data_IF_891750893908
#
_entry.id   IF_891750893908
#
_cell.length_a   1.000
_cell.length_b   1.000
_cell.length_c   1.000
_cell.angle_alpha   90.00
_cell.angle_beta   90.00
_cell.angle_gamma   90.00
#
_symmetry.space_group_name_H-M   'P 1'
#
loop_
_entity.id
_entity.type
_entity.pdbx_description
1 polymer ?
#
# COMPACT_ATOMS: atom_id res chain seq x y z
N UNK A 1 -6.78 6.29 2.37
CA UNK A 1 -8.03 5.32 1.54
C UNK A 1 -8.01 4.11 2.30
N UNK A 2 -9.11 3.83 2.82
CA UNK A 2 -9.12 1.88 2.87
C UNK A 2 -9.58 1.38 1.34
N UNK A 3 -8.97 0.16 1.31
CA UNK A 3 -8.96 -0.40 -0.26
C UNK A 3 -8.84 -2.05 0.31
N UNK A 4 -9.69 -2.80 -0.40
CA UNK A 4 -10.18 -4.14 -0.47
C UNK A 4 -9.55 -4.96 -2.66
N UNK A 5 -9.37 -3.75 -3.15
CA UNK A 5 -9.09 -4.43 -4.41
C UNK A 5 -7.64 -5.00 -4.80
N UNK A 6 -7.79 -6.03 -5.17
CA UNK A 6 -5.79 -6.65 -4.87
C UNK A 6 -4.74 -5.40 -5.89
N UNK A 7 -5.69 -5.37 -7.03
CA UNK A 7 -4.83 -4.64 -8.03
C UNK A 7 -4.23 -3.16 -7.88
N UNK A 8 -5.02 -2.70 -7.18
CA UNK A 8 -5.25 -1.08 -6.45
C UNK A 8 -3.71 -1.39 -5.18
N UNK A 9 -3.68 -2.52 -4.11
CA UNK A 9 -3.41 -2.69 -3.22
C UNK A 9 -1.67 -3.03 -3.52
N UNK A 10 -1.63 -3.88 -4.36
CA UNK A 10 -0.40 -4.29 -5.72
C UNK A 10 0.14 -3.22 -5.61
N UNK A 11 -0.47 -2.13 -6.87
CA UNK A 11 0.55 -1.12 -7.35
C UNK A 11 0.43 -0.69 -6.05
N UNK A 12 -0.18 0.41 -5.05
CA UNK A 12 0.27 0.79 -3.98
C UNK A 12 1.59 0.17 -3.06
N UNK A 13 1.92 -1.06 -3.13
CA UNK A 13 2.66 -1.65 -2.67
C UNK A 13 4.11 -1.53 -3.73
N UNK A 14 3.40 -1.30 -4.46
CA UNK A 14 4.78 -1.21 -5.77
C UNK A 14 5.26 0.24 -5.75
N UNK A 15 4.41 1.40 -5.58
CA UNK A 15 4.73 2.73 -5.60
C UNK A 15 5.34 2.36 -4.08
N UNK A 16 5.11 1.99 -2.89
CA UNK A 16 5.56 2.11 -1.51
C UNK A 16 7.50 1.74 -1.70
N UNK A 17 7.57 0.42 -2.52
CA UNK A 17 8.67 0.25 -2.74
C UNK A 17 9.75 1.32 -3.71
N UNK A 18 9.12 1.82 -4.74
CA UNK A 18 9.95 2.85 -5.54
C UNK A 18 9.72 4.26 -4.91
N UNK A 19 8.79 4.52 -4.31
CA UNK A 19 8.92 6.15 -3.49
C UNK A 19 8.22 6.03 -2.34
N UNK A 20 8.91 6.60 -1.37
CA UNK A 20 8.72 6.55 0.35
C UNK A 20 7.44 7.46 0.23
N UNK A 21 6.35 7.66 -0.31
CA UNK A 21 5.08 8.98 -0.31
C UNK A 21 4.07 7.96 -0.49
N UNK A 22 4.29 6.42 -1.16
CA UNK A 22 3.13 5.45 -0.79
C UNK A 22 3.20 4.63 1.05
N UNK A 23 2.38 4.44 1.60
CA UNK A 23 2.43 3.98 2.46
C UNK A 23 1.40 2.82 2.53
N UNK A 24 1.56 1.19 2.62
CA UNK A 24 0.26 0.75 2.95
C UNK A 24 0.76 0.44 4.04
N UNK A 25 -1.19 0.01 5.21
CA UNK A 25 -0.69 -0.39 6.19
C UNK A 25 -2.21 -1.17 6.77
N UNK A 26 -2.08 -1.52 7.79
CA UNK A 26 -2.98 -2.71 8.57
C UNK A 26 -3.00 -2.35 9.97
N UNK A 27 -3.92 -1.23 10.15
CA UNK A 27 -3.60 -0.84 11.89
C UNK A 27 -2.69 0.06 11.87
N UNK A 28 -2.05 -0.45 12.83
CA UNK A 28 -0.32 0.32 12.72
C UNK A 28 0.97 -0.21 12.45
N UNK A 29 0.06 -1.72 11.70
CA UNK A 29 1.46 -2.56 10.88
C UNK A 29 1.68 -2.03 9.50
N UNK A 30 2.94 -2.15 8.86
CA UNK A 30 3.23 -1.79 7.30
C UNK A 30 3.04 -3.24 6.70
N UNK A 31 1.87 -3.11 5.72
CA UNK A 31 1.56 -4.28 4.74
C UNK A 31 3.29 -4.37 3.46
N UNK A 32 3.72 -5.34 3.35
CA UNK A 32 4.64 -5.45 2.15
C UNK A 32 4.36 -6.34 1.08
N UNK A 33 3.20 -7.67 1.17
CA UNK A 33 2.49 -7.92 0.18
C UNK A 33 1.44 -8.44 0.69
N UNK A 34 0.35 -8.79 -0.62
CA UNK A 34 -1.04 -8.67 -0.47
C UNK A 34 -1.07 -9.81 -1.41
N UNK A 35 -2.14 -10.74 -1.05
CA UNK A 35 -2.51 -11.26 -2.41
C UNK A 35 -3.98 -12.03 -1.49
N UNK A 36 -4.90 -12.47 -2.68
CA UNK A 36 -6.10 -12.92 -2.32
C UNK A 36 -5.98 -14.43 -2.48
N UNK A 37 -6.90 -15.41 -1.72
CA UNK A 37 -6.82 -16.21 -0.93
C UNK A 37 -8.14 -16.95 -0.95
N UNK A 38 -9.02 -18.83 -1.13
CA UNK A 38 -10.28 -18.39 -1.01
C UNK A 38 -11.39 -17.63 -0.43
N UNK A 39 -11.37 -16.58 -1.58
CA UNK A 39 -11.98 -15.61 -1.47
C UNK A 39 -12.29 -14.31 -0.16
N UNK A 40 -10.40 -14.41 0.50
CA UNK A 40 -10.22 -13.79 1.60
C UNK A 40 -8.74 -12.45 1.32
N UNK A 41 -8.53 -11.78 1.46
CA UNK A 41 -7.52 -11.30 1.53
C UNK A 41 -6.73 -11.39 2.64
N UNK A 42 -5.14 -11.67 1.99
CA UNK A 42 -4.17 -11.73 2.89
C UNK A 42 -3.17 -10.93 2.55
N UNK A 43 -2.51 -10.64 3.75
CA UNK A 43 -1.45 -9.04 3.95
C UNK A 43 -0.17 -10.48 4.42
N UNK A 44 0.72 -9.65 3.84
CA UNK A 44 2.05 -9.81 4.81
C UNK A 44 2.34 -8.65 5.49
N UNK A 45 2.76 -8.67 6.56
CA UNK A 45 3.21 -7.51 7.18
C UNK A 45 3.98 -7.60 7.56
N UNK A 46 5.01 -6.17 7.77
CA UNK A 46 6.60 -6.40 8.00
C UNK A 46 7.10 -6.88 9.04
N UNK A 47 8.36 -7.80 8.98
CA UNK A 47 9.07 -8.34 10.64
C UNK A 47 7.92 -9.64 10.78
N UNK A 48 6.82 -10.12 9.96
CA UNK A 48 6.24 -11.05 10.13
C UNK A 48 6.02 -11.89 9.25
N UNK A 49 6.63 -13.26 9.19
CA UNK A 49 6.78 -14.70 8.36
C UNK A 49 5.30 -15.21 7.90
N UNK A 50 4.07 -14.88 8.41
CA UNK A 50 2.89 -15.20 8.56
C UNK A 50 1.53 -14.58 7.63
N UNK A 51 0.99 -15.26 6.96
CA UNK A 51 -0.06 -14.45 6.08
C UNK A 51 -1.14 -14.35 6.91
N UNK A 52 -1.96 -12.94 6.53
CA UNK A 52 -2.60 -12.52 7.59
C UNK A 52 -4.04 -12.19 6.94
N UNK A 53 -4.84 -12.86 7.18
CA UNK A 53 -6.44 -12.42 7.13
C UNK A 53 -6.69 -11.11 7.50
N UNK A 54 -6.71 -10.13 6.41
CA UNK A 54 -7.70 -8.79 6.86
C UNK A 54 -8.98 -8.34 5.88
N UNK A 55 -9.63 -7.99 6.32
CA UNK A 55 -11.23 -7.57 5.53
C UNK A 55 -9.96 -6.11 4.82
N UNK A 56 -9.59 -5.10 4.86
CA UNK A 56 -9.07 -4.01 4.01
C UNK A 56 -7.89 -3.56 4.70
N UNK A 57 -6.82 -2.57 3.41
CA UNK A 57 -6.27 -2.36 4.61
C UNK A 57 -6.10 -0.77 3.50
N UNK A 58 -5.03 0.10 4.81
CA UNK A 58 -5.22 1.46 4.52
C UNK A 58 -3.84 1.75 3.47
N UNK A 59 -4.55 2.47 2.33
CA UNK A 59 -3.39 3.15 1.29
C UNK A 59 -3.07 4.44 1.85
N UNK A 60 -1.90 5.39 2.63
CA UNK A 60 -1.98 6.19 2.68
C UNK A 60 -0.95 6.97 1.51
N UNK A 61 -1.46 7.89 0.48
CA UNK A 61 -0.10 8.53 -0.23
C UNK A 61 -0.45 9.96 0.35
N UNK A 62 1.12 10.03 1.22
CA UNK A 62 1.42 11.91 1.29
C UNK A 62 1.53 12.40 -0.64
N UNK A 63 0.92 13.24 -0.07
CA UNK A 63 0.28 14.68 -0.38
C UNK A 63 1.62 15.31 -1.55
N UNK A 64 2.80 15.29 -0.48
CA UNK A 64 4.25 15.65 -0.09
C UNK A 64 4.66 14.90 0.32
N UNK A 65 5.76 14.57 -1.18
CA UNK A 65 7.15 13.58 -1.21
C UNK A 65 7.86 14.85 -0.69
N UNK A 66 8.73 14.43 0.33
CA UNK A 66 9.84 15.61 0.74
C UNK A 66 11.22 15.62 -0.24
N UNK A 67 11.02 14.73 -1.28
CA UNK A 67 12.27 14.92 -2.78
C UNK A 67 11.25 15.39 -3.63
N UNK A 68 11.93 16.64 -4.12
CA UNK A 68 11.18 17.85 -5.14
C UNK A 68 11.03 17.18 -6.06
N UNK A 69 10.19 16.63 -6.67
CA UNK A 69 10.41 15.71 -7.59
C UNK A 69 9.04 15.07 -8.18
N UNK A 70 8.10 15.67 -7.52
CA UNK A 70 6.44 15.10 -7.86
C UNK A 70 5.44 16.42 -8.26
N UNK A 71 6.17 17.48 -8.75
CA UNK A 71 5.43 18.55 -9.70
C UNK A 71 5.91 17.81 -10.91
N UNK A 72 5.19 17.52 -11.80
CA UNK A 72 5.37 16.93 -13.50
C UNK A 72 4.48 16.19 -13.30
N UNK A 73 3.14 17.26 -13.56
CA UNK A 73 1.63 17.10 -14.28
C UNK A 73 0.82 17.65 -13.06
N UNK A 74 0.63 19.01 -13.58
CA UNK A 74 -0.55 20.27 -13.65
C UNK A 74 -0.03 21.35 -14.61
N UNK A 75 -0.57 21.79 -15.51
CA UNK A 75 -0.91 22.93 -16.15
C UNK A 75 0.43 23.94 -16.88
N UNK A 76 0.16 23.48 -17.91
CA UNK A 76 0.26 24.51 -19.45
C UNK A 76 -1.22 23.76 -20.23
#
# INVERSE_FOLDING_TARGET
MQSTDLEEIKAALWEQASHPCTRVSWGTAQVMAARYSRGQLLVQLRGWRRWTPVEAVTIERATLCPTGACDLEDAW
#
